data_IF_119323053976
#
_entry.id   IF_119323053976
#
_cell.length_a   1.000
_cell.length_b   1.000
_cell.length_c   1.000
_cell.angle_alpha   90.00
_cell.angle_beta   90.00
_cell.angle_gamma   90.00
#
_symmetry.space_group_name_H-M   'P 1'
#
loop_
_entity.id
_entity.type
_entity.pdbx_description
1 polymer ?
#
# COMPACT_ATOMS: atom_id res chain seq x y z
N UNK A 1 5.88 -22.69 -0.73
CA UNK A 1 6.56 -22.35 0.33
C UNK A 1 6.11 -21.93 1.29
N UNK A 2 6.14 -22.68 2.50
CA UNK A 2 5.28 -22.26 3.64
C UNK A 2 6.28 -21.60 4.96
N UNK A 3 5.77 -20.51 4.82
CA UNK A 3 6.37 -19.54 6.11
C UNK A 3 5.24 -20.48 7.66
N UNK A 4 6.46 -20.66 8.45
CA UNK A 4 6.31 -21.41 9.58
C UNK A 4 6.66 -20.42 10.92
N UNK A 5 5.91 -20.24 11.65
CA UNK A 5 6.37 -19.43 13.16
C UNK A 5 7.11 -20.64 13.96
N UNK A 6 8.12 -21.28 13.40
CA UNK A 6 8.69 -22.18 14.12
C UNK A 6 9.97 -21.49 14.21
N UNK A 7 10.76 -21.67 15.73
CA UNK A 7 12.61 -21.76 16.14
C UNK A 7 13.22 -22.53 15.42
N UNK A 8 12.83 -23.46 14.83
CA UNK A 8 14.39 -24.37 14.42
C UNK A 8 14.50 -23.85 12.78
N UNK A 9 13.39 -22.77 12.39
CA UNK A 9 13.81 -22.10 11.08
C UNK A 9 13.65 -20.91 11.14
N UNK A 10 14.96 -20.56 11.98
CA UNK A 10 15.03 -18.88 11.92
C UNK A 10 15.71 -18.72 10.24
N UNK A 11 14.91 -17.36 9.69
CA UNK A 11 15.31 -16.71 8.46
C UNK A 11 15.89 -15.23 8.93
N UNK A 12 16.92 -15.00 8.21
CA UNK A 12 17.81 -13.58 8.81
C UNK A 12 16.81 -12.28 7.31
N UNK A 13 16.59 -11.47 7.61
CA UNK A 13 16.16 -10.60 7.25
C UNK A 13 17.25 -9.79 6.52
N UNK A 14 16.74 -9.47 5.22
CA UNK A 14 17.80 -8.34 4.48
C UNK A 14 16.96 -7.08 5.69
N UNK A 15 18.80 -6.12 5.74
CA UNK A 15 18.73 -4.60 6.62
C UNK A 15 17.26 -3.50 5.95
N UNK A 16 17.26 -4.14 5.01
CA UNK A 16 15.90 -2.98 4.02
C UNK A 16 14.79 -3.96 2.97
N UNK A 17 14.48 -5.14 3.36
CA UNK A 17 13.60 -5.90 3.19
C UNK A 17 13.62 -5.92 1.33
N UNK A 18 14.53 -5.65 0.64
CA UNK A 18 14.68 -5.40 -0.98
C UNK A 18 14.71 -7.26 -1.35
N UNK A 19 15.36 -8.26 -0.55
CA UNK A 19 15.33 -9.46 -0.54
C UNK A 19 14.32 -10.27 -0.74
N UNK A 20 13.02 -9.97 0.31
CA UNK A 20 12.11 -10.60 0.27
C UNK A 20 10.89 -9.87 -0.58
N UNK A 21 10.77 -8.76 -0.66
CA UNK A 21 10.50 -8.83 -1.84
C UNK A 21 11.13 -9.04 -3.37
N UNK A 22 11.87 -8.83 -3.67
CA UNK A 22 12.86 -9.78 -5.39
C UNK A 22 12.18 -11.36 -4.85
N UNK A 23 12.18 -11.81 -3.73
CA UNK A 23 11.39 -12.79 -3.38
C UNK A 23 9.93 -13.44 -3.77
N UNK A 24 9.10 -11.95 -3.89
CA UNK A 24 7.68 -11.66 -4.05
C UNK A 24 7.06 -11.93 -2.57
N UNK A 25 7.95 -12.14 -1.64
CA UNK A 25 6.83 -12.66 -0.12
C UNK A 25 6.26 -11.37 0.24
N UNK A 26 6.96 -10.05 0.20
CA UNK A 26 6.02 -8.99 0.13
C UNK A 26 5.89 -8.10 -0.84
N UNK A 27 4.66 -7.87 -1.42
CA UNK A 27 3.83 -7.11 -2.22
C UNK A 27 3.68 -5.26 -1.75
N UNK A 28 4.53 -5.20 -2.64
CA UNK A 28 4.05 -3.40 -2.64
C UNK A 28 3.25 -2.94 -3.90
N UNK A 29 2.38 -2.01 -4.03
CA UNK A 29 2.10 -1.21 -4.99
C UNK A 29 2.88 -0.34 -5.55
N UNK A 30 2.26 0.22 -6.62
CA UNK A 30 3.00 1.67 -7.16
C UNK A 30 2.39 2.79 -7.01
N UNK A 31 2.85 3.93 -6.97
CA UNK A 31 2.10 5.45 -6.93
C UNK A 31 1.34 5.45 -8.15
N UNK A 32 -0.06 5.10 -8.16
CA UNK A 32 -1.41 4.93 -9.14
C UNK A 32 -2.34 6.29 -8.74
N UNK A 33 -1.55 6.91 -7.72
CA UNK A 33 -3.27 7.64 -7.02
C UNK A 33 -2.28 9.21 -6.36
N UNK A 34 -3.19 10.00 -6.71
CA UNK A 34 -3.25 11.42 -6.27
C UNK A 34 -2.85 12.33 -4.59
N UNK A 35 -2.93 13.14 -4.25
CA UNK A 35 -2.86 13.65 -2.90
C UNK A 35 -4.03 13.39 -2.13
N UNK A 36 -5.07 13.23 -2.73
CA UNK A 36 -6.78 12.79 -2.61
C UNK A 36 -7.10 11.46 -2.11
N UNK A 37 -6.24 10.66 -2.21
CA UNK A 37 -6.21 9.28 -2.62
C UNK A 37 -7.09 9.02 -3.21
N UNK A 38 -7.26 9.46 -4.67
CA UNK A 38 -8.06 9.01 -5.82
C UNK A 38 -7.32 8.16 -6.89
N UNK A 39 -7.66 7.21 -7.25
CA UNK A 39 -7.12 6.03 -7.82
C UNK A 39 -6.97 6.72 -9.34
N UNK A 40 -5.68 6.62 -10.21
CA UNK A 40 -5.82 7.29 -11.51
C UNK A 40 -5.73 6.18 -12.76
N UNK A 41 -6.38 6.93 -13.64
CA UNK A 41 -6.78 5.93 -15.10
C UNK A 41 -4.72 6.22 -15.58
N UNK A 42 -4.78 5.64 -16.92
CA UNK A 42 -3.21 5.20 -17.70
C UNK A 42 -3.21 6.69 -18.00
N UNK A 43 -4.23 7.57 -17.91
CA UNK A 43 -3.90 9.25 -18.86
C UNK A 43 -3.43 10.11 -17.30
N UNK A 44 -3.51 9.47 -16.38
CA UNK A 44 -3.14 10.09 -15.27
C UNK A 44 -4.56 11.00 -15.10
N UNK A 45 -5.80 10.50 -14.91
CA UNK A 45 -6.96 11.49 -14.76
C UNK A 45 -7.56 10.24 -13.47
N UNK A 46 -8.12 11.06 -12.25
CA UNK A 46 -8.72 10.61 -11.27
C UNK A 46 -10.02 9.42 -11.67
N UNK A 47 -9.66 8.50 -11.54
CA UNK A 47 -11.13 7.55 -11.46
C UNK A 47 -12.37 7.84 -10.41
N UNK A 48 -13.23 7.70 -11.01
CA UNK A 48 -14.80 8.75 -10.06
C UNK A 48 -15.04 7.79 -9.39
N UNK A 49 -14.70 8.16 -7.86
CA UNK A 49 -15.19 7.62 -6.85
C UNK A 49 -14.77 6.10 -6.51
N UNK A 50 -13.48 6.14 -7.23
CA UNK A 50 -12.10 4.46 -7.11
C UNK A 50 -11.23 5.49 -5.93
N UNK A 51 -10.77 4.94 -4.58
CA UNK A 51 -9.87 5.54 -3.83
C UNK A 51 -9.21 4.36 -3.30
N UNK A 52 -7.90 4.18 -2.87
CA UNK A 52 -7.04 3.71 -2.66
C UNK A 52 -6.35 4.04 -0.85
N UNK A 53 -5.92 2.90 -0.20
CA UNK A 53 -5.23 3.17 0.99
C UNK A 53 -4.69 1.37 1.19
N UNK A 54 -3.48 1.94 2.22
CA UNK A 54 -2.63 0.35 2.90
C UNK A 54 -1.47 0.30 1.88
N UNK A 55 -0.93 -0.91 2.17
CA UNK A 55 0.26 -1.24 1.25
C UNK A 55 0.64 -1.18 0.08
N UNK A 56 -0.53 -1.06 -0.85
CA UNK A 56 -0.77 -0.71 -2.13
C UNK A 56 -0.47 0.93 -2.65
N UNK A 57 -0.39 1.43 -1.76
CA UNK A 57 0.25 2.89 -1.60
C UNK A 57 1.64 3.43 -1.84
N UNK A 58 2.39 2.27 -1.38
CA UNK A 58 3.65 2.09 -1.43
C UNK A 58 4.37 3.66 -1.29
N UNK A 59 4.14 4.71 -0.16
CA UNK A 59 4.55 5.85 -0.25
C UNK A 59 6.34 6.32 0.23
N UNK A 60 6.44 4.88 0.50
CA UNK A 60 8.25 4.96 0.45
C UNK A 60 9.01 4.60 -0.37
N UNK A 61 7.89 4.32 -1.72
CA UNK A 61 8.70 4.15 -3.09
C UNK A 61 9.73 2.48 -2.72
N UNK A 62 11.09 3.18 -3.28
CA UNK A 62 12.00 1.87 -3.19
C UNK A 62 12.21 1.28 -2.05
N UNK A 63 11.92 1.83 -0.59
CA UNK A 63 12.00 1.92 0.70
C UNK A 63 10.94 1.03 1.13
N UNK A 64 10.73 -0.58 2.06
CA UNK A 64 9.73 -0.61 2.66
C UNK A 64 10.25 -0.85 4.24
N UNK A 65 9.37 0.62 4.66
CA UNK A 65 10.48 1.08 5.97
C UNK A 65 9.26 0.47 7.54
N UNK A 66 9.55 -0.71 7.70
CA UNK A 66 9.06 -1.48 8.88
C UNK A 66 7.33 -0.69 9.26
N UNK A 67 7.15 -0.01 10.26
CA UNK A 67 6.19 0.41 10.63
C UNK A 67 5.32 1.34 9.79
N UNK A 68 5.71 1.85 8.58
CA UNK A 68 5.32 3.01 7.66
C UNK A 68 4.29 1.75 6.99
N UNK A 69 3.73 0.57 6.46
CA UNK A 69 2.70 0.18 6.24
C UNK A 69 1.66 0.25 7.23
N UNK A 70 1.60 0.20 8.21
CA UNK A 70 0.41 0.67 9.58
C UNK A 70 0.57 2.31 9.28
N UNK A 71 1.35 2.76 9.17
CA UNK A 71 0.88 4.34 9.05
C UNK A 71 0.07 4.35 7.68
N UNK A 72 0.73 4.11 6.67
CA UNK A 72 -0.40 4.25 5.61
C UNK A 72 -1.51 3.26 5.37
N UNK A 73 -1.98 2.47 6.02
CA UNK A 73 -3.29 1.91 6.32
C UNK A 73 -4.27 2.99 6.92
N UNK A 74 -3.65 3.45 8.33
CA UNK A 74 -4.57 4.46 9.37
C UNK A 74 -4.64 5.79 8.59
N UNK A 75 -3.66 6.04 8.04
CA UNK A 75 -3.55 7.65 7.46
C UNK A 75 -4.31 7.71 6.49
N UNK A 76 -4.14 7.41 5.57
CA UNK A 76 -4.31 6.97 3.99
C UNK A 76 -5.98 6.39 4.28
N UNK A 77 -6.19 5.46 4.75
CA UNK A 77 -7.48 5.20 4.87
C UNK A 77 -8.26 6.19 5.58
N UNK A 78 -7.57 6.88 6.36
CA UNK A 78 -8.29 8.07 7.29
C UNK A 78 -9.19 9.01 6.13
N UNK A 79 -8.33 9.18 5.15
CA UNK A 79 -8.55 10.38 3.99
C UNK A 79 -8.80 9.78 2.84
N UNK A 80 -8.67 8.59 2.28
CA UNK A 80 -9.72 8.32 1.60
C UNK A 80 -10.86 7.60 1.87
N UNK A 81 -11.26 7.14 3.56
CA UNK A 81 -12.50 6.92 3.55
C UNK A 81 -13.22 8.64 4.00
N UNK A 82 -12.58 9.25 4.10
CA UNK A 82 -13.30 10.77 4.39
C UNK A 82 -14.21 11.65 2.73
N UNK A 83 -13.28 11.02 2.09
CA UNK A 83 -13.19 11.32 0.84
C UNK A 83 -14.04 10.71 -0.10
N UNK A 84 -14.51 9.14 -0.07
CA UNK A 84 -15.07 8.83 -0.11
C UNK A 84 -16.91 8.93 0.16
N UNK A 85 -16.75 9.11 1.63
CA UNK A 85 -17.89 9.21 2.31
C UNK A 85 -18.14 10.59 1.75
N UNK A 86 -17.65 11.44 1.09
CA UNK A 86 -18.06 13.27 0.53
C UNK A 86 -18.60 12.67 -0.86
N UNK A 87 -18.78 11.94 -1.70
CA UNK A 87 -18.98 11.71 -2.59
C UNK A 87 -20.66 11.57 -2.70
N UNK A 88 -21.26 12.36 -3.72
CA UNK A 88 -22.43 12.25 -4.67
C UNK A 88 -23.07 11.21 -4.48
N UNK A 89 -24.31 11.01 -3.82
CA UNK A 89 -25.45 9.50 -4.75
C UNK A 89 -24.73 9.14 -5.84
N UNK A 90 -25.30 8.32 -6.98
CA UNK A 90 -25.82 7.74 -8.06
C UNK A 90 -26.82 8.33 -8.46
N UNK A 91 -27.39 9.14 -9.44
CA UNK A 91 -28.30 9.67 -9.85
C UNK A 91 -29.01 8.27 -10.25
#
# INVERSE_FOLDING_TARGET
MVIVNDERYHYQWSADNLVEIEKGWILKGGRVYDPEPRVLDSAGQPVSRLYVAGEITAIFGHLYLEAGNITECFVGGRIAGKNAATEKPWD
#
